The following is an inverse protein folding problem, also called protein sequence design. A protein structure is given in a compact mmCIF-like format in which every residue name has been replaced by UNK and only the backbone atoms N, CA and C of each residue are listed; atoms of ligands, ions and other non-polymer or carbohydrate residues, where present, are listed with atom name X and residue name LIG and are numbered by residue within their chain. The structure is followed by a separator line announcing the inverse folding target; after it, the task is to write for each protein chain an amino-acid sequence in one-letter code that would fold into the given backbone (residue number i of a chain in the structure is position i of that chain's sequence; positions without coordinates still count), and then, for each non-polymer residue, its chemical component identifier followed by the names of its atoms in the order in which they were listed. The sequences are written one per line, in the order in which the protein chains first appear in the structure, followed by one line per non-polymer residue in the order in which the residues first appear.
data_IF_572170528819
#
_entry.id   IF_572170528819
#
_cell.length_a   1.000
_cell.length_b   1.000
_cell.length_c   1.000
_cell.angle_alpha   90.00
_cell.angle_beta   90.00
_cell.angle_gamma   90.00
#
_symmetry.space_group_name_H-M   'P 1'
#
loop_
_entity.id
_entity.type
_entity.pdbx_description
1 polymer ?
#
# COMPACT_ATOMS: atom_id res chain seq x y z
N UNK A 1 -11.52 13.67 -9.81
CA UNK A 1 -12.10 13.34 -11.07
C UNK A 1 -11.68 12.43 -12.30
N UNK A 2 -12.34 11.13 -12.41
CA UNK A 2 -11.96 10.34 -13.25
C UNK A 2 -11.94 10.59 -14.80
N UNK A 3 -13.52 10.73 -15.65
CA UNK A 3 -13.55 11.03 -16.58
C UNK A 3 -14.51 11.97 -17.12
N UNK A 4 -15.43 12.63 -18.43
CA UNK A 4 -16.10 12.97 -18.34
C UNK A 4 -17.13 12.18 -19.71
N UNK A 5 -18.40 12.27 -19.71
CA UNK A 5 -19.40 10.84 -20.87
C UNK A 5 -19.21 12.10 -21.66
N UNK A 6 -20.03 11.68 -22.61
CA UNK A 6 -20.18 12.56 -23.94
C UNK A 6 -20.98 13.99 -23.87
N UNK A 7 -21.57 13.94 -23.14
CA UNK A 7 -22.36 15.26 -22.62
C UNK A 7 -21.76 16.10 -21.79
N UNK A 8 -19.98 16.15 -21.15
CA UNK A 8 -19.13 16.81 -20.89
C UNK A 8 -19.38 16.49 -19.13
N UNK A 9 -20.31 15.39 -18.48
CA UNK A 9 -20.64 15.67 -17.39
C UNK A 9 -19.79 14.89 -16.31
N UNK A 10 -19.21 14.88 -15.32
CA UNK A 10 -18.42 14.09 -14.52
C UNK A 10 -19.00 12.80 -14.15
N UNK A 11 -18.14 10.98 -14.88
CA UNK A 11 -18.78 10.30 -14.26
C UNK A 11 -18.43 9.79 -12.67
N UNK A 12 -19.57 9.85 -12.05
CA UNK A 12 -19.55 9.48 -10.26
C UNK A 12 -19.04 7.86 -10.60
N UNK A 13 -18.28 7.67 -10.63
CA UNK A 13 -17.86 6.28 -10.60
C UNK A 13 -16.78 6.12 -9.15
N UNK A 14 -16.87 5.19 -8.36
CA UNK A 14 -16.07 4.52 -7.41
C UNK A 14 -15.16 3.74 -8.13
N UNK A 15 -13.79 4.52 -7.89
CA UNK A 15 -12.52 4.25 -8.10
C UNK A 15 -11.38 3.92 -7.31
N UNK A 16 -10.50 3.45 -7.97
CA UNK A 16 -8.75 3.32 -6.88
C UNK A 16 -8.52 4.46 -6.88
N UNK A 17 -8.26 5.01 -8.13
CA UNK A 17 -7.82 6.63 -8.05
C UNK A 17 -8.48 7.60 -7.04
N UNK A 18 -9.16 7.65 -6.64
CA UNK A 18 -9.73 8.43 -5.63
C UNK A 18 -8.26 7.98 -4.31
N UNK A 19 -7.98 6.86 -4.21
CA UNK A 19 -6.65 6.99 -3.05
C UNK A 19 -5.54 7.97 -3.48
N UNK A 20 -5.29 8.10 -4.79
CA UNK A 20 -4.30 9.51 -5.00
C UNK A 20 -4.56 10.53 -4.10
N UNK A 21 -5.56 10.59 -4.12
CA UNK A 21 -5.40 12.43 -3.65
C UNK A 21 -5.42 11.88 -2.12
N UNK A 22 -5.22 10.80 -1.29
CA UNK A 22 -4.94 10.80 -0.49
C UNK A 22 -3.65 10.50 -0.50
N UNK A 23 -2.63 10.33 -1.33
CA UNK A 23 -1.07 9.81 -1.60
C UNK A 23 -0.60 10.99 -2.02
N UNK A 24 -1.23 12.14 -2.82
CA UNK A 24 -0.41 13.51 -3.15
C UNK A 24 -0.91 14.15 -1.83
N UNK A 25 -1.72 14.39 -1.16
CA UNK A 25 -2.19 14.95 0.60
C UNK A 25 -2.83 16.00 -0.05
N UNK A 26 -3.72 16.02 -1.65
CA UNK A 26 -5.01 17.15 -1.57
C UNK A 26 -5.97 16.57 -1.21
N UNK A 27 -5.90 15.85 -0.71
CA UNK A 27 -7.44 15.27 0.11
C UNK A 27 -7.95 16.02 1.34
N UNK A 28 -8.64 16.75 1.64
CA UNK A 28 -9.10 17.32 2.88
C UNK A 28 -8.76 16.11 4.26
N UNK A 29 -8.91 16.60 5.41
CA UNK A 29 -8.90 15.63 6.17
C UNK A 29 -10.20 14.88 6.37
N UNK A 30 -11.02 15.57 6.46
CA UNK A 30 -12.72 15.45 7.01
C UNK A 30 -13.10 14.85 5.67
N UNK A 31 -12.38 14.21 4.72
CA UNK A 31 -12.78 13.51 3.38
C UNK A 31 -11.88 12.22 3.19
N UNK A 32 -10.79 12.01 4.42
CA UNK A 32 -9.69 10.88 4.32
C UNK A 32 -10.53 9.86 5.23
N UNK A 33 -11.30 9.72 5.77
CA UNK A 33 -11.92 8.92 6.77
C UNK A 33 -13.24 8.00 5.82
N UNK A 34 -13.91 9.30 5.24
CA UNK A 34 -15.08 8.47 4.04
C UNK A 34 -14.18 7.72 2.74
N UNK A 35 -13.33 8.54 2.60
CA UNK A 35 -12.24 8.03 1.17
C UNK A 35 -11.89 6.08 1.41
N UNK A 36 -11.11 6.25 2.94
CA UNK A 36 -11.06 4.90 3.69
C UNK A 36 -11.60 4.12 3.81
N UNK A 37 -12.89 4.26 3.85
CA UNK A 37 -14.08 3.75 4.25
C UNK A 37 -14.43 2.86 2.71
N UNK A 38 -14.84 4.21 1.79
CA UNK A 38 -14.79 3.60 0.44
C UNK A 38 -13.84 2.80 0.02
N UNK A 39 -12.29 2.68 -0.20
CA UNK A 39 -11.53 1.68 -0.54
C UNK A 39 -11.37 0.85 0.27
N UNK A 40 -11.75 0.50 1.22
CA UNK A 40 -11.71 -0.59 1.99
C UNK A 40 -13.08 -1.49 2.11
N UNK A 41 -14.16 -0.59 1.66
CA UNK A 41 -15.11 -1.47 1.65
C UNK A 41 -14.78 -3.17 0.81
N UNK A 42 -15.96 -3.95 1.02
CA UNK A 42 -16.03 -5.31 0.20
C UNK A 42 -16.01 -5.38 -1.12
N UNK A 43 -16.80 -3.87 -1.45
CA UNK A 43 -16.66 -3.81 -3.27
C UNK A 43 -15.28 -3.49 -4.01
N UNK A 44 -14.43 -2.43 -2.79
CA UNK A 44 -13.43 -1.69 -3.25
C UNK A 44 -12.11 -3.30 -3.27
N UNK A 45 -11.99 -3.61 -2.11
CA UNK A 45 -11.38 -4.05 -1.48
C UNK A 45 -11.28 -5.63 -1.17
N UNK A 46 -11.21 -6.03 -1.92
CA UNK A 46 -11.63 -7.76 -2.55
C UNK A 46 -10.47 -9.23 -2.01
N UNK A 47 -10.29 -8.44 -0.68
CA UNK A 47 -8.93 -9.21 0.28
C UNK A 47 -7.67 -9.78 -0.66
N UNK A 48 -7.32 -9.71 -1.88
CA UNK A 48 -6.11 -9.62 -2.51
C UNK A 48 -6.24 -8.07 -2.33
N UNK A 49 -6.75 -7.14 -3.09
CA UNK A 49 -6.25 -5.68 -2.98
C UNK A 49 -7.44 -4.84 -3.39
N UNK A 50 -7.39 -3.50 -3.47
CA UNK A 50 -8.45 -2.51 -3.81
C UNK A 50 -8.48 -2.75 -5.91
N UNK A 51 -9.54 -3.24 -6.30
CA UNK A 51 -9.63 -2.82 -7.65
C UNK A 51 -9.58 -1.61 -8.04
N UNK A 52 -9.96 -1.79 -9.13
CA UNK A 52 -9.66 -0.40 -9.86
C UNK A 52 -11.06 0.41 -9.82
N UNK A 53 -12.20 -0.54 -9.91
CA UNK A 53 -13.46 0.24 -10.37
C UNK A 53 -14.05 -1.20 -9.06
N UNK A 54 -15.11 -0.51 -8.31
CA UNK A 54 -15.66 -1.03 -7.31
C UNK A 54 -16.87 -2.18 -8.29
N UNK A 55 -17.09 -3.06 -7.19
CA UNK A 55 -17.67 -4.43 -7.78
C UNK A 55 -19.31 -3.89 -8.24
N UNK A 56 -19.50 -3.05 -7.24
CA UNK A 56 -20.97 -2.08 -7.26
C UNK A 56 -20.88 -1.33 -8.58
N UNK A 57 -20.19 -0.92 -9.66
CA UNK A 57 -20.26 -0.15 -10.62
C UNK A 57 -20.46 -0.42 -12.07
N UNK A 58 -21.01 -0.08 -12.73
CA UNK A 58 -21.47 -0.39 -13.68
C UNK A 58 -20.77 -1.60 -14.69
N UNK A 59 -19.62 -0.51 -14.71
CA UNK A 59 -18.30 -0.82 -15.37
C UNK A 59 -17.27 -2.35 -15.10
N UNK A 60 -17.87 -2.50 -14.04
CA UNK A 60 -17.34 -3.63 -12.98
C UNK A 60 -17.13 -4.79 -14.32
N UNK A 61 -15.99 -5.27 -14.22
CA UNK A 61 -15.09 -6.72 -14.93
C UNK A 61 -13.91 -6.79 -14.52
N UNK A 62 -14.13 -8.24 -13.13
CA UNK A 62 -12.92 -7.85 -13.02
C UNK A 62 -11.51 -9.19 -13.35
N UNK A 63 -12.24 -9.33 -15.05
CA UNK A 63 -10.88 -9.65 -15.90
C UNK A 63 -10.74 -8.66 -17.28
N UNK A 64 -11.02 -7.16 -16.34
CA UNK A 64 -10.79 -5.97 -17.52
C UNK A 64 -9.14 -5.52 -16.82
N UNK A 65 -8.59 -4.75 -17.80
CA UNK A 65 -7.20 -4.21 -17.33
C UNK A 65 -7.53 -3.22 -16.45
N UNK A 66 -8.27 -2.45 -16.76
CA UNK A 66 -8.51 -1.10 -15.99
C UNK A 66 -10.07 -1.30 -15.22
N UNK A 67 -10.96 -1.70 -15.56
CA UNK A 67 -12.16 -1.54 -15.25
C UNK A 67 -12.71 -2.94 -13.87
N UNK A 68 -11.37 -3.75 -12.87
CA UNK A 68 -12.10 -4.27 -11.76
C UNK A 68 -10.68 -5.14 -11.80
N UNK A 69 -9.70 -4.96 -12.57
CA UNK A 69 -8.39 -5.54 -11.75
C UNK A 69 -7.65 -5.09 -10.60
N UNK A 70 -6.87 -5.48 -10.26
CA UNK A 70 -6.16 -5.44 -9.13
C UNK A 70 -3.92 -5.35 -9.93
N UNK A 71 -4.22 -3.96 -9.31
CA UNK A 71 -2.45 -3.77 -9.91
C UNK A 71 -1.86 -3.15 -8.54
N UNK A 72 -0.81 -3.84 -8.57
CA UNK A 72 0.13 -3.79 -7.14
C UNK A 72 0.42 -2.24 -6.43
N UNK A 73 1.21 -1.81 -7.81
CA UNK A 73 1.44 -0.38 -7.50
C UNK A 73 0.55 0.34 -7.58
N UNK A 74 -0.80 0.39 -7.90
CA UNK A 74 -1.73 1.08 -7.69
C UNK A 74 -1.91 1.34 -5.61
N UNK A 75 -2.08 0.02 -5.48
CA UNK A 75 -2.46 -0.55 -4.28
C UNK A 75 -1.28 0.31 -2.98
N UNK A 76 -0.07 -0.24 -3.63
CA UNK A 76 1.17 0.73 -3.04
C UNK A 76 0.87 2.25 -2.73
N UNK A 77 0.36 2.89 -3.76
CA UNK A 77 -0.11 4.80 -3.49
C UNK A 77 -0.83 4.95 -3.12
N UNK A 78 -1.93 4.11 -2.81
CA UNK A 78 -3.28 3.88 -1.66
C UNK A 78 -3.21 3.48 -0.78
N UNK A 79 -2.05 2.77 -0.18
CA UNK A 79 -1.38 2.32 1.58
C UNK A 79 -0.65 3.48 1.73
N UNK A 80 0.37 4.09 0.63
CA UNK A 80 0.89 5.11 1.37
C UNK A 80 0.21 6.62 1.34
N UNK A 81 -1.54 6.90 0.79
CA UNK A 81 -1.93 7.68 0.78
C UNK A 81 -2.44 7.37 2.21
N UNK A 82 -3.22 6.04 2.47
CA UNK A 82 -3.71 5.86 3.77
C UNK A 82 -3.14 6.22 5.12
N UNK A 83 -1.54 5.38 4.70
CA UNK A 83 -0.53 6.01 6.02
C UNK A 83 -0.87 7.47 6.37
N UNK A 84 -0.53 7.80 5.32
CA UNK A 84 -0.41 9.84 5.38
C UNK A 84 -1.59 9.79 6.49
N UNK A 85 -2.38 9.63 6.19
CA UNK A 85 -3.81 10.23 7.05
C UNK A 85 -4.36 9.28 7.95
N UNK A 86 -2.61 8.43 8.76
CA UNK A 86 -3.10 7.71 9.75
C UNK A 86 -3.73 6.06 9.79
N UNK A 87 -4.33 5.89 8.43
CA UNK A 87 -4.71 4.87 8.57
C UNK A 87 -3.98 3.24 7.87
N UNK A 88 -3.44 3.19 9.05
CA UNK A 88 -2.29 2.38 8.59
C UNK A 88 -2.80 1.07 8.77
N UNK A 89 -3.84 0.72 9.73
CA UNK A 89 -4.12 -0.58 9.95
C UNK A 89 -4.64 -1.18 8.21
N UNK A 90 -5.32 -0.32 7.65
CA UNK A 90 -5.76 -0.77 6.21
C UNK A 90 -4.45 -0.13 4.96
N UNK A 91 -3.47 0.09 5.72
CA UNK A 91 -2.42 -0.31 4.56
C UNK A 91 -1.73 -1.31 4.57
N UNK A 92 -1.59 -1.92 5.94
CA UNK A 92 -0.95 -3.31 6.76
C UNK A 92 -2.26 -4.47 5.61
N UNK A 93 -3.45 -4.13 5.90
CA UNK A 93 -4.13 -5.20 5.17
C UNK A 93 -4.17 -5.22 3.83
N UNK A 94 -3.77 -4.24 2.94
CA UNK A 94 -3.60 -3.80 1.35
C UNK A 94 -1.86 -4.67 1.31
N UNK A 95 -1.43 -4.64 2.11
CA UNK A 95 0.20 -5.33 2.09
C UNK A 95 0.06 -7.23 2.17
N UNK A 96 -0.94 -7.26 3.19
CA UNK A 96 -1.83 -8.50 3.86
C UNK A 96 -2.14 -9.35 2.50
N UNK A 97 -2.81 -8.87 1.79
CA UNK A 97 -3.62 -9.09 0.51
C UNK A 97 -2.79 -9.50 -0.68
N UNK A 98 -1.95 -8.64 -0.87
CA UNK A 98 -0.56 -8.75 -2.14
C UNK A 98 0.48 -9.76 -1.50
N UNK A 99 0.91 -9.55 -0.31
CA UNK A 99 2.06 -10.55 -0.14
C UNK A 99 0.97 -12.35 0.01
N UNK A 100 0.04 -12.12 0.33
CA UNK A 100 -0.69 -13.16 0.06
C UNK A 100 -0.84 -13.55 -1.07
N UNK A 101 -1.19 -12.68 -2.44
CA UNK A 101 -0.97 -12.79 -3.27
C UNK A 101 0.23 -13.36 -4.63
N UNK A 102 1.04 -12.92 -3.91
CA UNK A 102 2.28 -13.13 -4.14
C UNK A 102 2.79 -14.81 -3.84
N UNK A 103 2.62 -15.07 -3.45
CA UNK A 103 2.83 -16.72 -2.60
C UNK A 103 2.17 -17.39 -3.63
N UNK A 104 1.26 -17.19 -4.47
CA UNK A 104 0.68 -18.05 -5.71
C UNK A 104 1.32 -17.44 -7.01
N UNK A 105 2.33 -16.88 -6.78
CA UNK A 105 2.52 -16.26 -8.07
C UNK A 105 4.37 -16.91 -8.74
N UNK A 106 4.34 -17.20 -9.33
CA UNK A 106 6.04 -17.74 -9.86
C UNK A 106 7.28 -16.71 -9.36
N UNK A 107 8.42 -17.42 -8.82
CA UNK A 107 9.15 -16.43 -7.97
C UNK A 107 8.82 -15.34 -6.87
N UNK A 108 7.12 -15.46 -6.33
CA UNK A 108 7.22 -14.39 -5.22
C UNK A 108 7.00 -13.19 -5.87
N UNK A 109 7.20 -12.58 -7.50
CA UNK A 109 6.98 -11.60 -7.75
C UNK A 109 5.46 -11.29 -8.11
N UNK A 110 5.05 -9.82 -7.65
CA UNK A 110 3.78 -8.99 -8.03
C UNK A 110 4.10 -8.61 -9.53
N UNK A 111 2.73 -9.38 -10.28
CA UNK A 111 2.89 -9.00 -11.90
C UNK A 111 2.51 -7.64 -12.04
N UNK A 112 2.52 -7.13 -13.49
CA UNK A 112 1.58 -5.99 -13.60
C UNK A 112 0.08 -5.37 -12.57
N UNK A 113 -1.05 -7.23 -13.19
CA UNK A 113 -2.12 -6.64 -12.83
C UNK A 113 -2.59 -8.28 -12.33
N UNK A 114 -3.68 -8.50 -11.72
CA UNK A 114 -4.61 -9.68 -11.62
C UNK A 114 -5.70 -9.26 -11.68
N UNK A 115 -6.62 -10.50 -11.75
CA UNK A 115 -7.90 -10.01 -11.87
C UNK A 115 -8.55 -10.40 -10.22
N UNK A 116 -9.54 -8.71 -10.42
CA UNK A 116 -10.15 -8.27 -9.08
C UNK A 116 -11.23 -9.39 -8.05
N UNK A 117 -11.40 -10.60 -8.72
CA UNK A 117 -12.24 -11.64 -8.78
C UNK A 117 -12.20 -11.43 -6.65
N UNK A 118 -13.32 -11.65 -5.19
CA UNK A 118 -13.05 -11.77 -4.48
C UNK A 118 -12.33 -12.81 -3.87
N UNK A 119 -11.56 -13.01 -2.86
CA UNK A 119 -10.82 -13.80 -2.14
C UNK A 119 -11.54 -14.71 -1.74
N UNK A 120 -11.72 -16.11 -1.91
CA UNK A 120 -12.30 -17.18 -1.67
C UNK A 120 -10.93 -18.22 -0.91
N UNK A 121 -11.43 -19.00 0.06
CA UNK A 121 -11.26 -19.65 1.41
C UNK A 121 -10.56 -20.77 0.10
N UNK A 122 -8.84 -20.97 0.43
CA UNK A 122 -8.10 -22.09 -0.30
C UNK A 122 -8.03 -21.66 -1.90
N UNK A 123 -8.29 -20.73 -2.24
CA UNK A 123 -8.23 -20.56 -3.41
C UNK A 123 -7.39 -19.12 -3.82
N UNK A 124 -5.73 -19.32 -4.67
CA UNK A 124 -5.17 -18.01 -5.20
C UNK A 124 -6.29 -17.19 -5.94
N UNK A 125 -5.70 -15.52 -6.22
CA UNK A 125 -5.97 -15.45 -7.34
C UNK A 125 -5.94 -15.69 -8.67
N UNK A 126 -6.77 -15.42 -9.45
CA UNK A 126 -7.04 -15.59 -10.72
C UNK A 126 -5.86 -14.38 -11.41
N UNK A 127 -5.00 -15.08 -12.40
CA UNK A 127 -4.27 -14.28 -13.44
C UNK A 127 -4.58 -13.56 -14.67
N UNK A 128 -3.95 -12.71 -15.29
CA UNK A 128 -4.87 -11.83 -15.77
C UNK A 128 -3.47 -12.61 -16.82
N UNK A 129 -4.34 -13.18 -18.26
CA UNK A 129 -3.57 -13.86 -19.35
C UNK A 129 -1.79 -13.37 -19.43
N UNK A 130 -1.90 -12.13 -19.97
CA UNK A 130 -1.16 -11.33 -20.77
C UNK A 130 -0.57 -10.32 -19.61
N UNK A 131 0.07 -10.35 -18.56
CA UNK A 131 -0.20 -9.43 -17.58
C UNK A 131 1.88 -9.51 -17.35
N UNK A 132 2.61 -8.55 -17.65
CA UNK A 132 3.96 -8.42 -17.67
C UNK A 132 4.57 -9.02 -16.23
N UNK A 133 5.37 -9.95 -15.86
CA UNK A 133 5.77 -10.79 -14.54
C UNK A 133 7.27 -10.79 -14.84
N UNK A 134 8.01 -9.79 -13.50
CA UNK A 134 7.99 -8.67 -13.29
C UNK A 134 7.55 -7.54 -14.26
N UNK A 135 6.70 -6.32 -14.04
CA UNK A 135 6.75 -5.42 -14.77
C UNK A 135 7.58 -4.74 -13.78
N UNK A 136 8.16 -3.28 -14.45
CA UNK A 136 9.17 -2.24 -13.65
C UNK A 136 8.34 -1.36 -12.52
N UNK A 137 6.77 -1.50 -12.67
CA UNK A 137 6.62 -0.23 -11.80
C UNK A 137 5.72 -1.05 -10.61
N UNK A 138 5.89 -2.32 -9.95
CA UNK A 138 5.59 -3.09 -9.48
C UNK A 138 6.63 -3.81 -8.79
N UNK A 139 7.85 -3.81 -9.05
CA UNK A 139 9.16 -3.90 -8.40
C UNK A 139 8.82 -3.38 -7.00
N UNK A 140 8.87 -1.62 -7.35
CA UNK A 140 8.59 -1.16 -5.61
C UNK A 140 7.38 -1.50 -4.37
N UNK A 141 6.60 -2.02 -4.86
CA UNK A 141 5.41 -2.42 -4.27
C UNK A 141 5.78 -3.03 -2.99
N UNK A 142 6.42 -3.63 -2.67
CA UNK A 142 6.60 -4.33 -1.10
C UNK A 142 7.43 -3.53 -0.24
N UNK A 143 8.30 -2.28 -0.80
CA UNK A 143 9.38 -1.85 -0.39
C UNK A 143 8.11 -0.09 -0.21
N UNK A 144 7.43 -0.08 -0.85
CA UNK A 144 6.73 1.18 -0.50
C UNK A 144 5.21 0.73 0.23
N UNK A 145 4.90 -0.52 0.10
CA UNK A 145 4.31 -0.84 1.72
C UNK A 145 4.74 -1.04 2.99
N UNK A 146 6.11 -1.59 2.86
CA UNK A 146 6.75 -1.90 4.23
C UNK A 146 7.30 -0.22 4.41
N UNK A 147 7.53 0.59 4.00
CA UNK A 147 7.72 2.06 4.61
C UNK A 147 6.35 2.39 4.90
N UNK A 148 4.69 2.63 4.11
CA UNK A 148 3.93 2.66 4.46
C UNK A 148 3.50 2.30 5.77
N UNK A 149 3.54 1.25 6.01
CA UNK A 149 3.23 0.78 7.30
C UNK A 149 4.18 0.71 8.46
N UNK A 150 5.30 1.14 7.93
CA UNK A 150 6.10 1.82 9.59
C UNK A 150 6.14 3.00 9.87
N UNK A 151 5.52 3.31 8.84
CA UNK A 151 5.41 5.12 8.42
C UNK A 151 7.08 6.06 8.65
N UNK A 152 7.88 5.10 7.81
CA UNK A 152 9.13 5.48 7.35
C UNK A 152 9.20 6.97 6.63
N UNK A 153 9.92 8.16 7.86
CA UNK A 153 10.26 8.88 6.48
C UNK A 153 11.51 9.58 7.16
N UNK A 154 12.12 10.76 6.32
CA UNK A 154 13.48 10.93 6.08
C UNK A 154 12.94 12.37 6.16
N UNK A 155 13.93 13.35 7.03
CA UNK A 155 14.46 14.55 7.13
C UNK A 155 15.86 14.77 6.73
N UNK A 156 16.08 15.25 5.49
CA UNK A 156 17.44 15.68 5.64
C UNK A 156 17.65 16.65 5.86
N UNK A 157 17.15 17.70 6.25
CA UNK A 157 17.44 19.05 7.04
C UNK A 157 17.80 19.06 8.35
N UNK A 158 17.18 17.84 8.83
CA UNK A 158 17.00 17.71 10.29
C UNK A 158 18.29 16.67 10.92
N UNK A 159 18.79 15.88 9.58
CA UNK A 159 19.43 15.03 9.87
C UNK A 159 18.87 13.77 10.51
N UNK A 160 17.49 13.78 10.29
CA UNK A 160 16.43 13.00 10.84
C UNK A 160 15.63 11.46 10.33
N UNK A 161 15.99 10.17 10.96
CA UNK A 161 14.58 9.35 10.02
C UNK A 161 13.99 8.98 11.40
N UNK A 162 12.58 8.84 10.87
CA UNK A 162 11.48 8.95 12.05
C UNK A 162 10.60 7.34 11.54
N UNK A 163 9.90 6.96 12.30
CA UNK A 163 9.17 5.69 12.33
C UNK A 163 7.80 6.28 13.28
N UNK A 164 6.68 6.66 11.94
CA UNK A 164 5.90 7.41 12.95
C UNK A 164 4.77 6.18 12.85
N UNK A 165 4.50 5.84 14.40
CA UNK A 165 2.94 5.16 14.35
C UNK A 165 3.67 3.49 13.60
N UNK A 166 4.62 3.15 13.81
CA UNK A 166 4.93 1.89 12.94
C UNK A 166 3.89 1.00 13.32
N UNK A 167 3.39 -0.35 12.27
CA UNK A 167 2.98 -1.36 12.33
C UNK A 167 3.27 -2.06 11.46
N UNK A 168 3.40 -3.64 12.03
CA UNK A 168 3.63 -4.36 11.21
C UNK A 168 2.34 -5.54 10.22
N UNK A 169 2.20 -6.00 9.53
CA UNK A 169 1.60 -7.02 9.07
C UNK A 169 1.10 -8.64 9.52
N UNK A 170 0.47 -8.77 9.54
CA UNK A 170 0.39 -10.39 10.41
C UNK A 170 1.12 -11.08 10.15
N UNK A 171 1.14 -11.28 9.03
CA UNK A 171 2.81 -12.18 8.10
C UNK A 171 3.99 -11.72 9.00
N UNK A 172 4.25 -10.59 9.35
CA UNK A 172 5.92 -10.49 9.49
C UNK A 172 5.65 -9.98 11.19
N UNK A 173 6.88 -11.03 12.16
CA UNK A 173 6.72 -10.71 13.13
C UNK A 173 8.42 -9.66 13.62
N UNK A 174 9.26 -9.22 12.26
CA UNK A 174 9.98 -8.70 12.83
C UNK A 174 10.99 -7.93 11.73
N UNK A 175 11.56 -7.23 11.54
CA UNK A 175 11.48 -6.37 9.97
C UNK A 175 13.35 -6.23 10.83
N UNK A 176 14.12 -5.86 9.94
CA UNK A 176 15.51 -5.04 9.96
C UNK A 176 15.68 -4.76 9.04
N UNK A 177 15.86 -2.84 9.02
CA UNK A 177 16.37 -1.99 7.93
C UNK A 177 18.11 -1.86 7.99
N UNK A 178 18.91 -1.79 7.31
CA UNK A 178 20.27 -1.78 7.61
C UNK A 178 20.42 -0.50 6.16
N UNK A 179 21.57 -0.08 7.03
CA UNK A 179 21.99 1.16 6.13
C UNK A 179 20.99 1.84 5.81
N UNK A 180 20.34 2.35 6.41
CA UNK A 180 19.49 3.72 6.24
C UNK A 180 20.20 4.85 5.97
N UNK A 181 21.04 5.42 4.92
CA UNK A 181 21.73 6.96 4.81
C UNK A 181 20.84 7.96 5.04
N UNK A 182 21.10 8.99 5.81
CA UNK A 182 20.83 10.50 5.81
C UNK A 182 21.90 11.58 5.57
N UNK A 183 22.00 11.88 4.89
CA UNK A 183 23.40 12.93 4.96
C UNK A 183 24.68 12.20 5.12
N UNK A 184 25.47 12.01 5.70
CA UNK A 184 26.93 11.49 5.78
C UNK A 184 27.18 10.33 7.06
N UNK A 185 25.55 9.87 7.49
CA UNK A 185 25.10 8.81 8.18
C UNK A 185 24.61 7.95 7.98
N UNK A 186 24.37 7.13 8.84
CA UNK A 186 23.58 5.96 8.67
C UNK A 186 23.32 5.21 10.02
N UNK A 187 21.72 4.60 9.66
CA UNK A 187 21.44 4.12 10.72
C UNK A 187 20.75 2.48 10.65
N UNK A 188 21.07 1.07 11.76
CA UNK A 188 20.36 -0.14 11.64
C UNK A 188 19.42 0.05 12.18
N UNK A 189 18.11 -0.38 12.10
CA UNK A 189 17.05 -0.08 12.86
C UNK A 189 16.27 -1.39 12.73
N UNK A 190 15.87 -2.25 14.04
CA UNK A 190 14.91 -3.47 14.00
C UNK A 190 13.66 -3.08 14.32
N UNK A 191 12.43 -3.31 13.84
CA UNK A 191 11.40 -3.56 13.83
C UNK A 191 10.76 -4.59 14.76
N UNK A 192 10.40 -5.21 15.88
CA UNK A 192 9.78 -6.28 16.17
C UNK A 192 8.36 -6.20 16.94
N UNK A 193 7.25 -7.17 16.57
CA UNK A 193 6.26 -7.09 17.13
C UNK A 193 6.44 -7.49 18.57
N UNK A 194 5.31 -6.66 19.40
CA UNK A 194 5.38 -7.19 20.97
C UNK A 194 3.99 -7.20 20.94
N UNK A 195 2.79 -8.23 21.00
CA UNK A 195 1.24 -7.95 21.28
C UNK A 195 0.81 -7.44 20.16
N UNK A 196 0.04 -6.48 20.34
CA UNK A 196 -0.47 -6.06 19.71
C UNK A 196 0.37 -4.66 18.96
N UNK A 197 1.26 -3.75 19.18
CA UNK A 197 2.24 -2.62 18.94
C UNK A 197 3.85 -3.68 18.52
N UNK A 198 4.10 -2.50 18.53
CA UNK A 198 5.82 -2.79 18.08
C UNK A 198 6.84 -2.23 19.01
N UNK A 199 8.18 -2.96 19.04
CA UNK A 199 9.22 -2.18 19.44
C UNK A 199 10.56 -2.15 18.18
N UNK A 200 10.80 -0.76 18.03
CA UNK A 200 11.58 0.03 17.58
C UNK A 200 13.06 -0.11 18.18
N UNK A 201 13.69 -1.11 17.55
CA UNK A 201 15.29 -1.02 17.96
C UNK A 201 16.60 -0.06 17.36
N UNK A 202 17.18 0.61 17.82
CA UNK A 202 18.17 1.28 16.43
C UNK A 202 19.46 0.10 17.31
N UNK A 203 20.08 -0.33 16.31
CA UNK A 203 21.13 -1.72 16.54
C UNK A 203 22.36 -0.71 16.04
N UNK A 204 22.31 0.15 15.49
CA UNK A 204 23.60 0.72 15.02
C UNK A 204 23.26 2.42 14.16
N UNK A 205 24.37 3.19 14.33
CA UNK A 205 23.92 4.29 14.37
C UNK A 205 25.75 5.14 14.22
N UNK A 206 25.90 5.76 13.06
CA UNK A 206 26.65 6.02 12.60
C UNK A 206 26.83 7.76 11.63
N UNK A 207 27.25 8.79 12.54
CA UNK A 207 27.66 10.14 12.41
C UNK A 207 26.18 11.11 13.12
N UNK A 208 26.03 12.48 12.70
CA UNK A 208 25.35 13.08 14.07
C UNK A 208 23.73 12.79 13.27
N UNK A 209 23.10 11.97 13.18
CA UNK A 209 22.02 11.43 12.50
C UNK A 209 20.61 10.84 14.28
N UNK A 210 19.80 11.63 13.42
CA UNK A 210 18.74 11.43 15.21
C UNK A 210 17.39 10.27 14.23
N UNK A 211 17.36 9.12 15.14
CA UNK A 211 16.18 7.99 14.85
C UNK A 211 15.17 8.34 15.66
N UNK A 212 14.23 9.04 15.27
CA UNK A 212 13.25 8.85 16.11
C UNK A 212 11.46 7.71 16.15
N UNK A 213 11.05 7.22 16.93
CA UNK A 213 10.00 6.60 16.83
C UNK A 213 8.79 6.88 17.71
N UNK A 214 7.50 7.78 16.69
CA UNK A 214 6.17 7.80 17.67
C UNK A 214 5.42 6.79 17.91
N UNK A 215 4.75 6.66 19.02
CA UNK A 215 3.91 5.61 19.55
C UNK A 215 2.43 5.67 18.54
#
# INVERSE_FOLDING_TARGET
MLALDGDKRPCKVRSSNAGHALFTGIAYPERAARLALTLMSASSFCGWGVRTIASTEARYNPMSYHNGSIWPHDNALIASGLARYGYRTEAARIFEGLFAASTYIDLRRLPELFCGLPRRRAQGPTFYPVACSPQAWAAATPMSLLQSCLGLEFDPNALQISLNEPRLPSFLDEVTLRHLLIGNGSADIAVRRSGRNVVVDVIDRKGDIRVLATA
#
